data_IF_667521478916
#
_entry.id   IF_667521478916
#
_cell.length_a   1.000
_cell.length_b   1.000
_cell.length_c   1.000
_cell.angle_alpha   90.00
_cell.angle_beta   90.00
_cell.angle_gamma   90.00
#
_symmetry.space_group_name_H-M   'P 1'
#
loop_
_entity.id
_entity.type
_entity.pdbx_description
1 polymer ?
#
# COMPACT_ATOMS: atom_id res chain seq x y z
N UNK A 1 -23.75 -35.90 14.15
CA UNK A 1 -22.86 -34.51 14.18
C UNK A 1 -22.25 -34.20 15.69
N UNK A 2 -22.81 -34.42 17.08
CA UNK A 2 -21.85 -34.36 18.33
C UNK A 2 -20.95 -35.83 17.83
N UNK A 3 -21.16 -37.04 17.97
CA UNK A 3 -20.26 -38.42 18.25
C UNK A 3 -18.74 -38.09 16.75
N UNK A 4 -18.82 -37.28 15.74
CA UNK A 4 -17.61 -37.09 15.55
C UNK A 4 -16.97 -35.80 16.18
N UNK A 5 -18.18 -34.48 16.06
CA UNK A 5 -17.09 -33.78 16.76
C UNK A 5 -16.64 -34.43 18.12
N UNK A 6 -16.87 -35.15 18.84
CA UNK A 6 -16.31 -35.70 20.47
C UNK A 6 -14.90 -36.18 19.80
N UNK A 7 -15.16 -37.21 18.93
CA UNK A 7 -14.24 -38.02 18.38
C UNK A 7 -12.71 -37.16 17.93
N UNK A 8 -13.25 -35.86 17.31
CA UNK A 8 -12.42 -34.67 16.75
C UNK A 8 -11.32 -34.24 17.97
N UNK A 9 -12.73 -33.73 19.06
CA UNK A 9 -12.16 -32.98 20.29
C UNK A 9 -11.12 -34.12 21.02
N UNK A 10 -11.29 -35.41 21.46
CA UNK A 10 -10.63 -36.33 21.85
C UNK A 10 -9.21 -36.33 21.48
N UNK A 11 -9.08 -36.63 19.84
CA UNK A 11 -7.93 -37.19 19.41
C UNK A 11 -6.88 -35.67 18.81
N UNK A 12 -6.37 -35.89 20.02
CA UNK A 12 -4.94 -34.77 20.14
C UNK A 12 -3.71 -34.90 19.30
N UNK A 13 -3.66 -35.72 19.07
CA UNK A 13 -2.87 -36.49 17.88
C UNK A 13 -3.01 -36.29 16.34
N UNK A 14 -4.68 -36.51 16.01
CA UNK A 14 -5.31 -35.31 15.02
C UNK A 14 -5.18 -33.63 14.78
N UNK A 15 -5.24 -33.38 15.78
CA UNK A 15 -5.24 -31.98 16.06
C UNK A 15 -3.56 -31.27 16.16
N UNK A 16 -2.36 -32.12 16.37
CA UNK A 16 -0.99 -32.08 16.10
C UNK A 16 -0.76 -31.88 14.25
N UNK A 17 -1.58 -33.19 13.73
CA UNK A 17 -1.08 -33.27 12.27
C UNK A 17 -1.75 -32.27 11.57
N UNK A 18 -2.70 -32.11 11.95
CA UNK A 18 -3.84 -30.95 11.10
C UNK A 18 -2.68 -29.79 11.08
N UNK A 19 -2.29 -29.47 12.64
CA UNK A 19 -1.54 -28.39 12.22
C UNK A 19 -0.32 -27.74 12.11
N UNK A 20 0.56 -28.91 12.14
CA UNK A 20 2.13 -29.31 11.38
C UNK A 20 1.22 -29.38 10.01
N UNK A 21 -0.05 -29.66 9.38
CA UNK A 21 0.21 -30.24 7.95
C UNK A 21 -0.29 -28.49 7.20
N UNK A 22 -1.45 -27.91 7.99
CA UNK A 22 -1.19 -26.47 7.97
C UNK A 22 -0.26 -25.25 7.86
N UNK A 23 0.80 -25.42 8.88
CA UNK A 23 2.18 -24.81 9.18
C UNK A 23 3.05 -25.23 7.59
N UNK A 24 3.16 -26.53 7.26
CA UNK A 24 3.40 -26.60 6.07
C UNK A 24 3.64 -26.50 4.78
N UNK A 25 1.57 -25.84 4.49
CA UNK A 25 1.44 -25.43 3.64
C UNK A 25 1.20 -23.87 4.00
N UNK A 26 1.84 -23.15 5.08
CA UNK A 26 2.10 -21.75 5.02
C UNK A 26 2.55 -21.46 3.96
N UNK A 27 2.90 -21.06 2.56
CA UNK A 27 3.64 -20.63 1.96
C UNK A 27 4.28 -19.33 2.16
N UNK A 28 5.83 -19.59 2.68
CA UNK A 28 6.64 -18.63 2.61
C UNK A 28 7.25 -17.60 1.22
N UNK A 29 5.77 -17.02 1.43
CA UNK A 29 6.13 -16.11 0.48
C UNK A 29 7.33 -14.94 1.09
N UNK A 30 8.09 -14.25 0.13
CA UNK A 30 9.18 -13.77 0.24
C UNK A 30 8.74 -12.57 1.17
N UNK A 31 9.30 -12.24 2.04
CA UNK A 31 8.96 -10.40 2.94
C UNK A 31 8.84 -9.32 1.92
N UNK A 32 7.62 -9.33 1.77
CA UNK A 32 7.04 -7.93 1.05
C UNK A 32 8.25 -6.79 1.21
N UNK A 33 8.81 -6.05 0.10
CA UNK A 33 9.65 -5.58 -0.13
C UNK A 33 8.65 -3.86 -0.40
N UNK A 34 7.84 -3.84 -0.70
CA UNK A 34 7.52 -2.16 -0.64
C UNK A 34 6.07 -2.49 0.66
N UNK A 35 5.61 -1.16 1.47
CA UNK A 35 4.74 -1.19 2.09
C UNK A 35 3.29 -1.34 2.04
N UNK A 36 3.37 -1.42 1.22
CA UNK A 36 1.54 -1.09 -0.11
C UNK A 36 1.41 -2.95 0.33
N UNK A 37 2.45 -4.03 0.17
CA UNK A 37 2.26 -5.02 0.33
C UNK A 37 1.85 -5.58 1.43
N UNK A 38 2.62 -5.05 2.54
CA UNK A 38 2.77 -5.60 4.19
C UNK A 38 1.08 -5.34 4.82
N UNK A 39 0.30 -5.09 3.89
CA UNK A 39 -1.11 -5.21 4.50
C UNK A 39 -1.53 -6.28 5.73
N UNK A 40 -1.15 -7.75 5.42
CA UNK A 40 -1.30 -8.95 5.92
C UNK A 40 -0.09 -9.01 7.05
N UNK A 41 0.92 -8.10 7.07
CA UNK A 41 1.94 -8.30 8.12
C UNK A 41 1.70 -8.34 9.60
N UNK A 42 0.45 -7.92 9.68
CA UNK A 42 0.07 -7.82 11.25
C UNK A 42 -0.58 -6.33 11.63
N UNK A 43 -1.21 -6.30 12.53
CA UNK A 43 -2.10 -5.10 13.19
C UNK A 43 -1.42 -4.47 13.94
N UNK A 44 -1.32 -3.01 13.41
CA UNK A 44 -1.25 -2.10 14.86
C UNK A 44 -1.37 -2.57 16.24
N UNK A 45 0.04 -2.30 17.19
CA UNK A 45 -0.45 -2.57 18.45
C UNK A 45 -1.08 -1.62 19.04
N UNK A 46 -1.77 -1.12 20.56
CA UNK A 46 -2.60 -0.60 20.69
C UNK A 46 -2.24 0.81 20.74
N UNK A 47 -1.25 1.13 21.08
CA UNK A 47 -0.65 2.34 21.32
C UNK A 47 -0.55 2.91 20.05
N UNK A 48 0.09 2.23 18.48
CA UNK A 48 -0.40 2.96 17.23
C UNK A 48 -1.65 2.73 17.03
N UNK A 49 -2.62 2.09 17.09
CA UNK A 49 -4.25 2.09 16.84
C UNK A 49 -4.34 3.40 17.77
N UNK A 50 -4.27 3.43 18.32
CA UNK A 50 -4.97 4.98 18.88
C UNK A 50 -4.40 5.94 18.57
N UNK A 51 -3.21 6.37 18.29
CA UNK A 51 -2.74 7.17 17.19
C UNK A 51 -3.38 7.31 15.86
N UNK A 52 -2.98 6.25 15.04
CA UNK A 52 -3.97 5.84 13.92
C UNK A 52 -5.90 6.69 14.05
N UNK A 53 -6.02 6.27 14.67
CA UNK A 53 -7.79 7.00 15.23
C UNK A 53 -7.70 8.09 15.00
N UNK A 54 -6.73 8.78 15.92
CA UNK A 54 -6.37 10.05 15.98
C UNK A 54 -5.74 10.70 15.13
N UNK A 55 -4.98 10.17 14.37
CA UNK A 55 -4.35 11.02 12.93
C UNK A 55 -6.02 11.33 11.74
N UNK A 56 -6.74 9.97 11.66
CA UNK A 56 -7.90 10.06 11.09
C UNK A 56 -9.39 11.40 11.88
N UNK A 57 -9.19 11.67 12.80
CA UNK A 57 -9.90 12.61 13.53
C UNK A 57 -9.84 13.81 13.23
N UNK A 58 -8.54 13.70 13.30
CA UNK A 58 -8.06 15.21 13.81
C UNK A 58 -7.85 15.96 12.35
N UNK A 59 -8.20 17.29 12.15
CA UNK A 59 -7.78 18.09 10.88
C UNK A 59 -6.74 19.27 10.74
N UNK A 60 -6.18 19.33 12.39
CA UNK A 60 -5.15 20.47 12.37
C UNK A 60 -3.66 19.16 11.52
N UNK A 61 -2.94 19.95 11.03
CA UNK A 61 -2.14 19.15 10.16
C UNK A 61 -0.79 19.26 11.57
N UNK A 62 -0.83 20.32 12.24
CA UNK A 62 0.75 20.42 12.89
C UNK A 62 0.52 18.73 14.19
N UNK A 63 -0.80 18.80 14.17
CA UNK A 63 -1.09 17.41 15.04
C UNK A 63 -0.75 16.12 14.65
N UNK A 64 -1.31 16.16 12.89
CA UNK A 64 -1.05 14.90 12.19
C UNK A 64 0.18 14.44 11.85
N UNK A 65 1.39 15.25 12.10
CA UNK A 65 2.59 15.62 11.80
C UNK A 65 3.48 15.10 12.82
N UNK A 66 2.85 15.36 14.27
CA UNK A 66 3.41 15.15 14.89
C UNK A 66 2.94 12.82 15.75
N UNK A 67 1.96 13.41 15.29
CA UNK A 67 1.23 11.60 15.53
C UNK A 67 2.06 10.89 14.26
N UNK A 68 2.52 11.11 13.02
CA UNK A 68 3.10 10.50 12.20
C UNK A 68 4.42 10.17 12.58
N UNK A 69 5.08 11.33 13.71
CA UNK A 69 6.34 11.00 13.79
C UNK A 69 6.59 10.54 15.22
N UNK A 70 5.45 10.01 15.82
CA UNK A 70 5.53 9.10 17.04
C UNK A 70 4.82 7.58 16.99
N UNK A 71 4.32 6.97 15.72
CA UNK A 71 4.30 5.94 15.39
C UNK A 71 5.24 5.32 15.77
N UNK A 72 5.22 3.87 16.01
CA UNK A 72 6.17 3.40 16.38
C UNK A 72 6.72 2.03 15.33
N UNK A 73 5.26 1.57 14.18
CA UNK A 73 5.46 0.84 13.23
C UNK A 73 5.65 1.89 11.87
N UNK A 74 6.72 1.37 11.16
CA UNK A 74 7.48 2.27 10.03
C UNK A 74 6.62 1.94 9.04
N UNK A 75 6.00 0.81 8.77
CA UNK A 75 4.56 1.24 7.90
C UNK A 75 3.62 1.92 8.19
N UNK A 76 3.13 2.16 9.28
CA UNK A 76 2.16 3.28 9.60
C UNK A 76 2.78 4.71 9.45
N UNK A 77 4.02 4.84 10.35
CA UNK A 77 5.09 6.47 9.98
C UNK A 77 5.03 6.49 7.87
N UNK A 78 5.65 5.74 7.47
CA UNK A 78 5.44 6.28 6.08
C UNK A 78 4.47 6.24 5.38
N UNK A 79 2.91 5.57 5.61
CA UNK A 79 1.95 6.03 5.05
C UNK A 79 0.93 7.08 5.69
N UNK A 80 1.61 7.53 6.51
CA UNK A 80 1.09 8.76 7.63
C UNK A 80 1.54 9.88 6.71
N UNK A 81 3.10 9.86 6.32
CA UNK A 81 3.92 9.92 5.71
C UNK A 81 3.58 11.12 4.30
N UNK A 82 3.14 9.87 3.33
CA UNK A 82 2.31 10.19 2.45
C UNK A 82 1.16 10.82 2.52
N UNK A 83 0.38 10.42 2.97
CA UNK A 83 -0.89 11.16 3.69
C UNK A 83 -0.76 12.54 3.73
N UNK A 84 0.46 13.27 4.86
CA UNK A 84 0.47 14.36 4.90
C UNK A 84 1.16 15.25 3.76
N UNK A 85 1.67 14.71 2.94
CA UNK A 85 2.67 15.34 1.55
C UNK A 85 1.51 15.51 0.30
N UNK A 86 0.88 14.37 0.79
CA UNK A 86 -0.19 14.53 -0.68
C UNK A 86 -1.24 15.41 -0.98
N UNK A 87 -1.96 15.71 0.83
CA UNK A 87 -3.22 16.31 0.85
C UNK A 87 -2.47 17.79 1.71
N UNK A 88 -1.03 18.00 2.03
CA UNK A 88 -0.73 19.22 2.77
C UNK A 88 0.78 19.51 2.18
N UNK A 89 0.96 19.53 0.81
CA UNK A 89 2.21 19.75 0.47
C UNK A 89 3.16 20.96 1.11
N UNK A 90 2.11 22.12 0.81
CA UNK A 90 2.78 23.13 1.90
C UNK A 90 2.97 23.10 2.99
N UNK A 91 2.42 22.28 4.18
CA UNK A 91 2.78 22.79 5.50
C UNK A 91 3.34 21.10 5.86
N UNK A 92 3.70 20.10 5.11
CA UNK A 92 4.60 19.24 5.24
C UNK A 92 5.82 19.30 5.63
N UNK A 93 6.63 18.73 6.60
CA UNK A 93 7.98 19.10 6.66
C UNK A 93 9.27 18.83 5.53
N UNK A 94 10.04 19.61 5.45
CA UNK A 94 10.99 19.35 4.28
C UNK A 94 11.50 18.55 3.69
N UNK A 95 12.17 17.68 4.66
CA UNK A 95 12.60 16.20 4.83
C UNK A 95 11.05 14.82 4.17
N UNK A 96 10.35 15.42 4.84
CA UNK A 96 9.29 14.18 4.65
C UNK A 96 8.81 14.71 3.03
N UNK A 97 8.67 15.83 2.47
CA UNK A 97 8.44 16.00 1.67
C UNK A 97 9.76 15.05 0.29
N UNK A 98 11.05 14.98 0.67
CA UNK A 98 11.86 15.06 0.11
C UNK A 98 11.58 13.16 0.13
N UNK A 99 11.57 12.76 0.93
CA UNK A 99 11.09 11.19 1.12
C UNK A 99 10.00 11.16 -0.13
N UNK A 100 9.05 11.86 0.02
CA UNK A 100 7.69 11.66 -0.60
C UNK A 100 8.27 11.26 -2.00
N UNK A 101 8.99 12.93 -2.59
CA UNK A 101 9.42 12.63 -3.80
C UNK A 101 10.56 11.95 -4.76
N UNK A 102 11.46 11.57 -3.40
CA UNK A 102 12.36 10.58 -3.71
C UNK A 102 11.21 8.95 -4.15
N UNK A 103 10.27 8.76 -3.31
CA UNK A 103 9.21 8.11 -3.58
C UNK A 103 8.73 7.85 -4.59
N UNK A 104 7.97 8.96 -5.58
CA UNK A 104 6.99 9.09 -6.49
C UNK A 104 8.19 9.14 -7.42
N UNK A 105 9.58 9.55 -7.32
CA UNK A 105 10.69 9.50 -8.56
C UNK A 105 10.64 7.81 -8.76
N UNK A 106 10.48 7.02 -7.87
CA UNK A 106 10.98 5.57 -7.76
C UNK A 106 9.52 4.89 -8.35
N UNK A 107 8.50 5.57 -8.07
CA UNK A 107 7.30 4.83 -8.34
C UNK A 107 7.30 5.58 -10.16
N UNK A 108 7.51 6.14 -10.52
CA UNK A 108 7.36 6.74 -12.12
C UNK A 108 8.53 6.31 -13.12
N UNK A 109 9.38 6.37 -12.68
CA UNK A 109 10.80 6.31 -13.18
C UNK A 109 11.99 5.05 -13.31
N UNK A 110 11.28 3.82 -12.00
CA UNK A 110 11.86 2.65 -11.96
C UNK A 110 11.09 1.17 -12.35
N UNK A 111 12.03 1.10 -12.78
CA UNK A 111 10.89 -0.35 -13.13
C UNK A 111 10.40 -1.59 -11.67
N UNK A 112 9.60 -1.93 -11.57
CA UNK A 112 8.83 -2.32 -10.45
C UNK A 112 7.42 -2.99 -10.45
N UNK A 113 7.31 -3.98 -9.47
CA UNK A 113 5.69 -4.55 -9.78
C UNK A 113 4.41 -3.51 -9.99
N UNK A 114 4.61 -2.14 -10.07
CA UNK A 114 3.92 -0.91 -10.90
C UNK A 114 4.55 -0.94 -12.09
N UNK A 115 3.85 0.41 -12.93
CA UNK A 115 3.99 0.37 -14.18
C UNK A 115 4.92 1.40 -13.76
N UNK A 116 5.04 2.33 -15.15
CA UNK A 116 6.05 3.84 -15.34
C UNK A 116 5.40 4.64 -15.86
N UNK A 117 5.72 5.66 -16.22
CA UNK A 117 5.39 6.56 -17.09
C UNK A 117 5.83 6.15 -18.43
N UNK A 118 7.26 5.90 -18.74
CA UNK A 118 7.49 5.12 -19.97
C UNK A 118 6.40 4.09 -20.45
N UNK A 119 5.90 2.80 -19.57
CA UNK A 119 5.31 1.95 -20.30
C UNK A 119 3.49 2.56 -20.21
N UNK A 120 3.23 3.32 -19.52
CA UNK A 120 1.58 3.74 -19.52
C UNK A 120 1.75 4.63 -21.44
N UNK A 121 3.02 5.54 -21.35
CA UNK A 121 2.84 6.11 -22.69
C UNK A 121 2.82 4.61 -23.43
N UNK A 122 3.60 3.77 -23.84
CA UNK A 122 4.23 2.64 -24.52
C UNK A 122 2.50 1.91 -24.75
N UNK A 123 1.95 1.99 -23.99
CA UNK A 123 0.66 1.18 -23.99
C UNK A 123 -0.67 2.10 -24.86
N UNK A 124 -0.52 3.37 -24.05
CA UNK A 124 -1.45 4.00 -24.74
C UNK A 124 -1.18 3.99 -26.46
N UNK A 125 0.02 4.54 -27.00
CA UNK A 125 0.33 4.01 -28.21
C UNK A 125 -0.06 2.89 -29.09
N UNK A 126 0.11 1.89 -28.09
CA UNK A 126 -0.23 0.79 -28.61
C UNK A 126 -2.29 1.00 -28.21
N UNK A 127 -2.81 1.04 -28.26
CA UNK A 127 -3.84 1.34 -27.91
C UNK A 127 -4.70 2.33 -28.85
N UNK A 128 -3.94 3.62 -29.61
CA UNK A 128 -3.88 4.45 -30.25
C UNK A 128 -4.44 4.18 -31.29
N UNK A 129 -5.02 2.61 -31.67
CA UNK A 129 -5.40 2.48 -33.42
C UNK A 129 -7.21 2.18 -33.32
N UNK A 130 -7.28 2.52 -32.04
CA UNK A 130 -8.93 2.50 -32.25
C UNK A 130 -9.92 3.37 -32.84
N UNK A 131 -10.93 2.81 -33.95
CA UNK A 131 -11.60 3.93 -34.13
C UNK A 131 -12.60 4.91 -33.39
N UNK A 132 -12.84 4.18 -32.19
CA UNK A 132 -13.85 4.92 -31.23
C UNK A 132 -13.58 6.44 -30.93
N UNK A 133 -14.40 6.89 -31.10
CA UNK A 133 -14.22 8.51 -30.71
C UNK A 133 -14.25 8.96 -29.31
N UNK A 134 -14.57 8.25 -28.49
CA UNK A 134 -14.80 8.46 -27.33
C UNK A 134 -13.61 7.71 -26.35
N UNK A 135 -12.84 6.17 -26.92
CA UNK A 135 -11.84 6.08 -26.47
C UNK A 135 -10.36 6.43 -26.71
N UNK A 136 -10.62 7.22 -27.85
CA UNK A 136 -9.57 8.72 -28.47
C UNK A 136 -9.32 9.47 -27.48
N UNK A 137 -10.67 10.07 -27.33
CA UNK A 137 -10.43 11.18 -26.28
C UNK A 137 -10.26 11.18 -24.85
N UNK A 138 -10.47 9.69 -24.26
CA UNK A 138 -10.00 9.20 -23.41
C UNK A 138 -8.33 9.23 -23.15
N UNK A 139 -7.73 8.38 -24.07
CA UNK A 139 -6.55 8.71 -24.39
C UNK A 139 -5.49 9.58 -24.25
N UNK A 140 -6.12 10.44 -25.12
CA UNK A 140 -5.34 12.03 -25.27
C UNK A 140 -5.61 12.58 -23.85
N UNK A 141 -6.66 12.57 -23.18
CA UNK A 141 -6.45 13.43 -22.08
C UNK A 141 -5.64 12.68 -20.89
N UNK A 142 -5.70 10.95 -21.25
CA UNK A 142 -4.43 10.44 -20.52
C UNK A 142 -2.80 10.81 -19.97
N UNK A 143 -3.14 10.28 -21.96
CA UNK A 143 -1.57 10.88 -22.20
C UNK A 143 -1.12 12.14 -21.77
N UNK A 144 -2.11 13.44 -21.83
CA UNK A 144 -1.49 14.82 -21.77
C UNK A 144 -1.39 14.88 -20.13
N UNK A 145 -2.55 14.11 -18.83
CA UNK A 145 -1.89 14.14 -17.49
C UNK A 145 -0.92 13.38 -17.20
N UNK A 146 -0.14 12.22 -18.05
CA UNK A 146 0.69 11.83 -17.56
C UNK A 146 1.93 12.98 -17.93
N UNK A 147 1.96 13.50 -19.26
CA UNK A 147 3.09 14.43 -19.70
C UNK A 147 3.23 15.31 -18.61
N UNK A 148 2.00 16.11 -18.24
CA UNK A 148 1.78 17.06 -17.31
C UNK A 148 2.36 17.04 -15.72
N UNK A 149 2.51 15.54 -15.65
CA UNK A 149 3.14 15.28 -14.38
C UNK A 149 4.24 14.97 -14.58
N UNK A 150 4.81 14.41 -15.58
CA UNK A 150 6.03 13.79 -15.34
C UNK A 150 7.06 14.67 -15.88
N UNK A 151 7.08 15.82 -15.58
CA UNK A 151 8.01 17.49 -15.87
C UNK A 151 8.11 17.97 -14.76
#
# INVERSE_FOLDING_TARGET
MLQRAKLVKENQEFFEKVSQAMQDRIFNFPEPEYVEQKIYSGFPDNDDAELIKDFHRIDDIDYKIKIAMNLNDERFKMLAERLICQLYPDRAPMDMMQRYNDFLDERLNTAGPWGSTEKALEEIEKFNKTEDAQEKAILEATKKFIIERSA
#
